data_IF_430257086069
#
_entry.id   IF_430257086069
#
_cell.length_a   1.000
_cell.length_b   1.000
_cell.length_c   1.000
_cell.angle_alpha   90.00
_cell.angle_beta   90.00
_cell.angle_gamma   90.00
#
_symmetry.space_group_name_H-M   'P 1'
#
loop_
_entity.id
_entity.type
_entity.pdbx_description
1 polymer ?
#
# COMPACT_ATOMS: atom_id res chain seq x y z
N UNK A 1 -25.03 -45.16 -27.19
CA UNK A 1 -25.39 -44.83 -25.46
C UNK A 1 -24.78 -43.60 -25.02
N UNK A 2 -25.87 -42.46 -25.25
CA UNK A 2 -26.16 -40.97 -24.34
C UNK A 2 -25.60 -41.17 -23.15
N UNK A 3 -24.71 -40.44 -22.59
CA UNK A 3 -24.71 -40.39 -21.36
C UNK A 3 -25.31 -38.78 -21.01
N UNK A 4 -26.66 -39.03 -20.42
CA UNK A 4 -27.26 -38.15 -19.94
C UNK A 4 -26.65 -37.47 -18.47
N UNK A 5 -25.93 -36.67 -18.58
CA UNK A 5 -25.18 -35.81 -17.42
C UNK A 5 -26.38 -35.41 -16.38
N UNK A 6 -26.25 -35.31 -14.95
CA UNK A 6 -27.24 -34.98 -14.22
C UNK A 6 -27.50 -33.37 -14.32
N UNK A 7 -28.48 -32.72 -14.22
CA UNK A 7 -28.29 -31.08 -14.12
C UNK A 7 -28.21 -30.90 -12.85
N UNK A 8 -27.05 -30.42 -12.46
CA UNK A 8 -27.12 -29.66 -10.47
C UNK A 8 -27.52 -28.78 -10.77
N UNK A 9 -29.02 -28.94 -9.76
CA UNK A 9 -29.58 -28.15 -9.25
C UNK A 9 -29.34 -27.46 -8.14
N UNK A 10 -28.75 -26.29 -8.32
CA UNK A 10 -28.11 -24.93 -7.89
C UNK A 10 -29.07 -24.36 -6.99
N UNK A 11 -29.57 -25.16 -6.03
CA UNK A 11 -30.10 -24.93 -5.03
C UNK A 11 -29.67 -23.27 -4.56
N UNK A 12 -30.44 -21.93 -5.05
CA UNK A 12 -29.72 -20.63 -4.63
C UNK A 12 -30.18 -20.70 -3.21
N UNK A 13 -29.04 -21.07 -2.31
CA UNK A 13 -28.63 -20.70 -1.22
C UNK A 13 -28.64 -19.24 -0.69
N UNK A 14 -29.72 -18.56 -0.18
CA UNK A 14 -30.29 -17.14 0.16
C UNK A 14 -28.69 -16.50 -0.07
N UNK A 15 -28.65 -15.44 -1.29
CA UNK A 15 -27.81 -14.27 -1.36
C UNK A 15 -27.71 -13.63 0.22
N UNK A 16 -27.27 -13.94 1.19
CA UNK A 16 -26.61 -13.14 2.30
C UNK A 16 -26.29 -11.78 1.97
N UNK A 17 -27.08 -10.87 1.92
CA UNK A 17 -26.66 -9.36 0.99
C UNK A 17 -25.84 -8.60 1.95
N UNK A 18 -24.37 -8.94 2.11
CA UNK A 18 -23.30 -8.25 2.57
C UNK A 18 -23.75 -7.14 2.80
N UNK A 19 -23.48 -5.75 4.05
CA UNK A 19 -23.60 -4.68 3.95
C UNK A 19 -22.76 -3.57 3.16
N UNK A 20 -23.43 -3.05 2.39
CA UNK A 20 -22.96 -2.23 1.43
C UNK A 20 -21.77 -1.48 2.09
N UNK A 21 -20.76 -1.91 1.70
CA UNK A 21 -19.44 -1.19 2.28
C UNK A 21 -19.68 0.09 1.75
N UNK A 22 -19.97 1.40 2.50
CA UNK A 22 -20.00 2.44 1.57
C UNK A 22 -18.33 2.86 1.09
N UNK A 23 -18.13 3.33 0.19
CA UNK A 23 -16.24 3.19 0.11
C UNK A 23 -16.40 5.25 0.48
N UNK A 24 -15.59 5.46 1.01
CA UNK A 24 -15.41 6.81 1.49
C UNK A 24 -15.23 6.88 0.24
N UNK A 25 -16.23 8.57 -0.56
CA UNK A 25 -15.78 9.07 -1.42
C UNK A 25 -14.28 10.11 -1.18
N UNK A 26 -13.08 9.68 -1.73
CA UNK A 26 -11.92 9.90 -1.48
C UNK A 26 -11.69 11.27 -2.04
N UNK A 27 -11.25 12.61 -1.96
CA UNK A 27 -10.79 13.38 -2.71
C UNK A 27 -9.54 13.28 -3.45
N UNK A 28 -9.25 12.97 -4.86
CA UNK A 28 -8.35 12.51 -5.34
C UNK A 28 -7.27 13.78 -5.01
N UNK A 29 -7.79 14.90 -4.89
CA UNK A 29 -6.68 16.04 -4.64
C UNK A 29 -6.09 16.25 -3.44
N UNK A 30 -6.84 15.86 -2.09
CA UNK A 30 -5.99 15.62 -1.16
C UNK A 30 -4.99 13.85 -1.38
N UNK A 31 -5.20 13.10 -1.45
CA UNK A 31 -4.90 11.73 -2.01
C UNK A 31 -3.34 12.43 -2.64
N UNK A 32 -3.61 12.87 -3.73
CA UNK A 32 -2.65 13.25 -4.20
C UNK A 32 -1.57 14.24 -3.36
N UNK A 33 -2.16 15.03 -2.72
CA UNK A 33 -1.15 15.90 -1.62
C UNK A 33 -0.72 15.37 -0.41
N UNK A 34 -1.38 14.51 -0.28
CA UNK A 34 -0.84 12.73 0.84
C UNK A 34 0.97 12.40 0.02
N UNK A 35 0.16 11.97 -1.27
CA UNK A 35 1.49 11.07 -1.57
C UNK A 35 2.27 12.06 -2.32
N UNK A 36 2.47 12.78 -2.41
CA UNK A 36 3.41 14.25 -2.48
C UNK A 36 4.15 14.53 -1.13
N UNK A 37 3.62 14.48 -0.28
CA UNK A 37 4.42 14.43 1.29
C UNK A 37 4.66 13.07 1.24
N UNK A 38 4.53 12.33 1.27
CA UNK A 38 5.25 10.56 1.47
C UNK A 38 6.05 10.55 0.92
N UNK A 39 6.29 10.69 -0.22
CA UNK A 39 7.57 10.76 -1.60
C UNK A 39 8.67 11.69 -0.98
N UNK A 40 8.07 13.13 -0.36
CA UNK A 40 9.10 14.10 0.00
C UNK A 40 9.61 13.48 1.64
N UNK A 41 9.10 12.99 2.35
CA UNK A 41 9.73 12.38 3.96
C UNK A 41 10.41 11.12 2.80
N UNK A 42 10.26 9.92 2.30
CA UNK A 42 11.08 9.05 1.72
C UNK A 42 12.22 9.39 1.25
N UNK A 43 12.52 10.66 0.42
CA UNK A 43 13.39 11.15 -0.41
C UNK A 43 14.72 11.85 0.98
N UNK A 44 13.88 12.21 1.95
CA UNK A 44 14.75 12.65 3.00
C UNK A 44 15.40 11.79 4.09
N UNK A 45 14.48 10.57 3.93
CA UNK A 45 15.07 9.30 4.88
C UNK A 45 16.28 8.51 4.26
N UNK A 46 16.21 8.46 2.46
CA UNK A 46 17.04 7.99 1.80
C UNK A 46 18.18 8.97 1.62
N UNK A 47 18.04 10.42 1.96
CA UNK A 47 19.24 10.91 1.36
C UNK A 47 20.10 10.46 2.68
N UNK A 48 19.62 10.72 3.90
CA UNK A 48 20.85 9.69 5.15
C UNK A 48 21.64 8.76 4.61
N UNK A 49 20.79 7.44 3.53
CA UNK A 49 21.49 6.69 3.18
C UNK A 49 22.74 7.00 1.83
N UNK A 50 22.64 8.16 1.78
CA UNK A 50 23.00 8.57 0.45
C UNK A 50 24.56 9.73 1.37
N UNK A 51 24.03 10.22 2.36
CA UNK A 51 25.27 10.53 3.15
C UNK A 51 26.62 9.03 3.45
N UNK A 52 25.91 8.20 3.50
CA UNK A 52 26.91 7.32 3.97
C UNK A 52 28.09 7.27 3.77
N UNK A 53 28.94 6.57 3.97
CA UNK A 53 30.66 6.00 3.49
C UNK A 53 30.72 5.66 2.50
N UNK A 54 29.74 4.95 1.83
CA UNK A 54 29.43 4.05 0.69
C UNK A 54 28.69 4.77 -0.46
N UNK A 55 29.27 5.12 -1.41
CA UNK A 55 28.73 6.14 -2.53
C UNK A 55 27.78 4.93 -2.94
N UNK A 56 26.65 5.10 -3.02
CA UNK A 56 24.94 4.62 -3.25
C UNK A 56 24.36 5.16 -5.13
N UNK A 57 24.37 4.66 -5.86
CA UNK A 57 23.54 5.63 -7.34
C UNK A 57 22.31 5.27 -6.30
N UNK A 58 21.62 6.28 -7.23
CA UNK A 58 19.94 6.79 -6.89
C UNK A 58 19.38 5.59 -6.74
N UNK A 59 19.29 4.70 -7.81
CA UNK A 59 18.45 3.56 -7.90
C UNK A 59 18.91 2.36 -6.80
N UNK A 60 20.62 2.56 -5.98
CA UNK A 60 20.11 1.84 -4.97
C UNK A 60 19.88 2.15 -3.65
N UNK A 61 19.53 2.96 -3.36
CA UNK A 61 19.04 3.85 -2.45
C UNK A 61 17.23 3.35 -1.72
N UNK A 62 17.22 2.47 -0.99
CA UNK A 62 16.38 1.90 -0.49
C UNK A 62 15.66 1.59 0.73
N UNK A 63 14.75 1.75 1.16
CA UNK A 63 14.35 1.78 2.60
C UNK A 63 14.91 0.81 3.33
N UNK A 64 15.10 -0.63 2.61
CA UNK A 64 15.34 -1.78 3.90
C UNK A 64 16.98 -1.54 4.03
N UNK A 65 18.12 -0.86 3.47
CA UNK A 65 19.13 -0.16 3.94
C UNK A 65 19.37 0.77 4.91
N UNK A 66 18.36 1.24 5.10
CA UNK A 66 18.20 2.00 6.76
C UNK A 66 18.11 1.35 7.66
N UNK A 67 18.67 1.74 8.87
CA UNK A 67 18.86 1.13 10.18
C UNK A 67 17.56 0.67 10.96
N UNK A 68 17.32 -0.49 11.61
CA UNK A 68 15.97 -0.34 12.22
C UNK A 68 15.20 0.61 12.90
N UNK A 69 15.82 1.51 13.61
CA UNK A 69 15.56 2.73 13.99
C UNK A 69 15.06 3.79 13.23
N UNK A 70 15.86 4.08 12.50
CA UNK A 70 15.45 4.85 10.90
C UNK A 70 14.18 4.54 9.99
N UNK A 71 14.22 3.15 9.53
CA UNK A 71 12.86 2.29 9.19
C UNK A 71 11.65 3.02 10.45
N UNK A 72 11.73 2.29 11.86
CA UNK A 72 10.73 3.03 12.67
C UNK A 72 9.91 4.33 12.32
N UNK A 73 11.20 5.62 12.40
CA UNK A 73 11.02 6.80 11.80
C UNK A 73 10.37 7.14 11.14
N UNK A 74 10.83 6.44 9.81
CA UNK A 74 10.35 6.71 7.98
C UNK A 74 8.33 6.18 8.34
N UNK A 75 8.52 5.21 9.01
CA UNK A 75 7.36 4.61 9.31
C UNK A 75 6.10 5.33 9.36
N UNK A 76 6.86 6.11 10.88
CA UNK A 76 5.84 6.56 11.84
C UNK A 76 5.70 8.28 11.39
N UNK A 77 6.40 8.48 10.25
CA UNK A 77 6.27 10.20 9.56
C UNK A 77 5.09 9.38 8.43
N UNK A 78 4.95 8.85 7.80
CA UNK A 78 4.57 8.25 6.74
C UNK A 78 2.66 7.93 7.48
N UNK A 79 3.29 7.03 8.17
CA UNK A 79 1.68 7.27 9.14
C UNK A 79 1.29 8.83 9.63
N UNK A 80 2.05 9.54 9.86
CA UNK A 80 1.65 11.04 10.34
C UNK A 80 0.45 11.68 9.25
N UNK A 81 1.32 11.24 7.91
CA UNK A 81 0.43 11.93 6.59
C UNK A 81 -0.54 11.26 6.50
N UNK A 82 -0.96 10.38 6.37
CA UNK A 82 -1.74 9.38 6.32
C UNK A 82 -2.88 9.43 7.14
N UNK A 83 -3.37 9.72 8.28
CA UNK A 83 -4.18 9.87 9.15
C UNK A 83 -4.50 11.58 9.79
#
# INVERSE_FOLDING_TARGET
MQLDAPILDTTVEDAVEAPETTIPEVDPLVETKKAAEMVKLIDLHLDYERQSRIPLSMDELTPRRLCPEQRVDLVTDLYAVTH
#
